data_IF_636274500995
#
_entry.id   IF_636274500995
#
_cell.length_a   1.000
_cell.length_b   1.000
_cell.length_c   1.000
_cell.angle_alpha   90.00
_cell.angle_beta   90.00
_cell.angle_gamma   90.00
#
_symmetry.space_group_name_H-M   'P 1'
#
loop_
_entity.id
_entity.type
_entity.pdbx_description
1 polymer ?
#
# COMPACT_ATOMS: atom_id res chain seq x y z
N UNK A 1 36.62 83.94 3.62
CA UNK A 1 35.65 83.98 4.22
C UNK A 1 35.27 82.46 3.09
N UNK A 2 35.06 81.32 3.19
CA UNK A 2 34.93 79.74 2.16
C UNK A 2 34.09 79.62 2.80
N UNK A 3 32.62 79.35 2.59
CA UNK A 3 31.43 78.13 3.08
C UNK A 3 31.46 77.25 2.00
N UNK A 4 32.08 76.00 2.78
CA UNK A 4 32.31 74.37 2.36
C UNK A 4 30.46 73.94 2.41
N UNK A 5 29.71 74.04 1.01
CA UNK A 5 28.72 73.10 1.07
C UNK A 5 28.86 71.64 1.07
N UNK A 6 28.35 71.20 2.27
CA UNK A 6 28.55 69.65 2.79
C UNK A 6 27.08 69.24 1.69
N UNK A 7 27.31 68.34 0.46
CA UNK A 7 26.30 67.49 0.08
C UNK A 7 25.71 65.82 0.59
N UNK A 8 25.03 66.19 1.19
CA UNK A 8 25.16 65.06 1.91
C UNK A 8 23.93 64.07 0.88
N UNK A 9 24.86 62.89 0.13
CA UNK A 9 24.10 61.89 -0.54
C UNK A 9 23.36 61.20 -0.23
N UNK A 10 22.01 61.25 -0.02
CA UNK A 10 21.17 59.95 1.08
C UNK A 10 21.01 59.18 -0.20
N UNK A 11 21.62 57.55 0.27
CA UNK A 11 21.76 56.69 -1.03
C UNK A 11 20.89 55.65 -0.36
N UNK A 12 19.47 55.79 -0.76
CA UNK A 12 18.11 54.83 -0.93
C UNK A 12 18.29 53.49 -0.63
N UNK A 13 19.18 52.52 0.25
CA UNK A 13 19.18 51.72 0.49
C UNK A 13 17.41 50.52 0.61
N UNK A 14 17.08 49.81 -0.30
CA UNK A 14 16.20 49.30 -0.72
C UNK A 14 16.37 48.19 -0.51
N UNK A 15 15.64 47.35 0.98
CA UNK A 15 16.12 46.28 1.04
C UNK A 15 14.76 45.22 -0.10
N UNK A 16 16.03 44.38 -0.91
CA UNK A 16 15.75 43.37 -1.88
C UNK A 16 14.93 42.61 -1.01
N UNK A 17 13.71 42.13 -0.95
CA UNK A 17 13.38 41.19 -0.11
C UNK A 17 13.33 40.20 -1.33
N UNK A 18 14.23 39.46 -1.31
CA UNK A 18 14.90 38.19 -1.29
C UNK A 18 13.46 36.94 -1.31
N UNK A 19 12.15 36.93 -1.75
CA UNK A 19 11.45 35.82 -1.99
C UNK A 19 11.84 34.81 -2.43
N UNK A 20 12.56 33.83 -1.87
CA UNK A 20 12.84 32.77 -1.42
C UNK A 20 11.84 31.87 -1.47
N UNK A 21 11.03 31.93 -2.81
CA UNK A 21 10.62 30.73 -2.91
C UNK A 21 10.81 29.17 -2.58
N UNK A 22 10.50 28.92 -1.48
CA UNK A 22 11.08 27.91 -0.76
C UNK A 22 9.98 27.05 -1.42
N UNK A 23 10.53 26.33 -2.66
CA UNK A 23 10.35 25.03 -3.11
C UNK A 23 9.42 23.74 -1.76
N UNK A 24 8.51 23.82 -1.51
CA UNK A 24 8.24 22.69 -0.28
C UNK A 24 8.81 21.38 -0.68
N UNK A 25 9.31 21.25 -0.56
CA UNK A 25 10.03 19.49 -0.99
C UNK A 25 9.07 19.22 -0.14
N UNK A 26 8.21 18.41 -0.53
CA UNK A 26 7.23 17.28 -0.33
C UNK A 26 7.60 16.11 0.28
N UNK A 27 8.04 16.42 1.82
CA UNK A 27 8.28 15.05 2.69
C UNK A 27 7.86 13.82 2.15
N UNK A 28 8.63 12.62 1.77
CA UNK A 28 8.36 11.37 1.38
C UNK A 28 7.11 11.02 1.69
N UNK A 29 6.51 11.07 3.16
CA UNK A 29 5.61 10.48 3.44
C UNK A 29 3.99 11.52 2.44
N UNK A 30 3.71 12.51 1.72
CA UNK A 30 2.60 12.79 1.90
C UNK A 30 2.10 12.50 0.26
N UNK A 31 3.76 12.48 -0.49
CA UNK A 31 3.16 11.88 -2.22
C UNK A 31 2.76 10.15 -2.01
N UNK A 32 3.40 9.68 -0.94
CA UNK A 32 3.07 8.03 0.10
C UNK A 32 1.22 8.23 -0.01
N UNK A 33 0.49 8.51 0.64
CA UNK A 33 -0.06 9.04 1.16
C UNK A 33 -1.44 8.99 0.50
N UNK A 34 -0.89 9.64 -0.38
CA UNK A 34 -2.17 10.14 -1.89
C UNK A 34 -1.78 8.71 -2.54
N UNK A 35 -1.10 7.98 -2.81
CA UNK A 35 -1.27 6.67 -3.39
C UNK A 35 -1.82 5.72 -2.90
N UNK A 36 -2.22 5.48 -1.78
CA UNK A 36 -2.98 4.93 -1.23
C UNK A 36 -4.43 5.29 -0.51
N UNK A 37 -4.86 6.65 -0.90
CA UNK A 37 -6.22 7.58 -0.58
C UNK A 37 -7.33 6.73 -1.15
N UNK A 38 -7.75 5.56 -1.06
CA UNK A 38 -9.01 5.25 -1.16
C UNK A 38 -9.51 4.42 -0.08
N UNK A 39 -11.21 3.82 -0.35
CA UNK A 39 -11.87 3.19 0.52
C UNK A 39 -11.38 1.55 0.52
N UNK A 40 -10.90 1.19 1.79
CA UNK A 40 -10.78 -0.16 1.74
C UNK A 40 -11.29 -1.27 2.55
N UNK A 41 -11.71 -2.01 1.99
CA UNK A 41 -12.68 -3.75 3.06
C UNK A 41 -11.49 -5.06 2.97
N UNK A 42 -12.34 -6.01 3.35
CA UNK A 42 -11.62 -7.09 2.95
C UNK A 42 -10.75 -7.61 1.82
N UNK A 43 -11.86 -7.19 1.00
CA UNK A 43 -11.22 -7.46 -0.68
C UNK A 43 -11.79 -6.25 -1.22
N UNK A 44 -10.70 -5.67 -1.82
CA UNK A 44 -10.44 -4.43 -2.53
C UNK A 44 -10.04 -4.90 -3.74
N UNK A 45 -10.99 -4.98 -5.37
CA UNK A 45 -10.17 -5.34 -6.31
C UNK A 45 -10.21 -4.33 -7.23
N UNK A 46 -9.14 -3.27 -6.84
CA UNK A 46 -9.04 -2.22 -7.48
C UNK A 46 -8.84 -2.34 -9.66
N UNK A 47 -8.42 -3.50 -9.67
CA UNK A 47 -7.72 -3.97 -10.88
C UNK A 47 -8.93 -4.66 -11.70
N UNK A 48 -10.04 -4.67 -11.02
CA UNK A 48 -11.25 -5.71 -11.81
C UNK A 48 -10.89 -6.97 -12.48
N UNK A 49 -9.97 -7.68 -11.82
CA UNK A 49 -9.71 -8.76 -12.33
C UNK A 49 -10.65 -10.10 -11.62
N UNK A 50 -11.79 -9.50 -11.00
CA UNK A 50 -12.59 -10.83 -10.54
C UNK A 50 -14.27 -10.35 -10.72
N UNK A 51 -15.00 -11.07 -11.16
CA UNK A 51 -16.36 -10.95 -11.11
C UNK A 51 -17.10 -10.42 -10.01
N UNK A 52 -18.10 -9.38 -9.96
CA UNK A 52 -19.08 -9.51 -9.13
C UNK A 52 -19.48 -10.60 -7.92
N UNK A 53 -19.78 -12.28 -8.81
CA UNK A 53 -20.18 -12.58 -7.48
C UNK A 53 -18.70 -13.49 -6.64
N UNK A 54 -17.82 -13.84 -7.48
CA UNK A 54 -16.10 -13.87 -6.99
C UNK A 54 -16.17 -13.15 -5.75
N UNK A 55 -15.92 -11.99 -6.39
CA UNK A 55 -15.69 -10.66 -4.93
C UNK A 55 -16.70 -10.93 -3.73
N UNK A 56 -17.65 -10.90 -4.06
CA UNK A 56 -18.55 -11.44 -3.53
C UNK A 56 -18.93 -12.66 -2.30
N UNK A 57 -18.17 -13.93 -2.95
CA UNK A 57 -18.21 -14.96 -2.61
C UNK A 57 -16.85 -14.80 -1.78
N UNK A 58 -15.31 -14.53 -2.08
CA UNK A 58 -14.45 -14.05 -1.53
C UNK A 58 -14.31 -13.30 -0.19
N UNK A 59 -14.94 -12.09 -0.17
CA UNK A 59 -15.07 -10.88 0.74
C UNK A 59 -16.49 -11.70 1.74
N UNK A 60 -17.13 -12.62 1.31
CA UNK A 60 -17.92 -13.01 2.65
C UNK A 60 -17.04 -14.20 3.31
N UNK A 61 -15.99 -14.83 2.63
CA UNK A 61 -15.04 -15.91 3.10
C UNK A 61 -13.89 -15.26 4.05
N UNK A 62 -13.63 -14.39 3.80
CA UNK A 62 -12.89 -13.31 4.64
C UNK A 62 -13.25 -12.95 6.18
N UNK A 63 -14.94 -12.16 5.91
CA UNK A 63 -15.62 -11.61 6.88
C UNK A 63 -16.07 -12.52 7.63
N UNK A 64 -16.28 -13.94 7.45
CA UNK A 64 -16.55 -15.20 8.54
C UNK A 64 -15.21 -15.36 9.07
N UNK A 65 -13.72 -16.03 8.33
CA UNK A 65 -12.93 -16.07 8.91
C UNK A 65 -12.58 -14.99 10.10
N UNK A 66 -12.67 -13.89 10.05
CA UNK A 66 -12.16 -12.62 10.63
C UNK A 66 -12.85 -12.54 12.14
N UNK A 67 -14.30 -12.83 11.56
CA UNK A 67 -15.24 -12.97 13.08
C UNK A 67 -15.40 -14.29 13.81
N UNK A 68 -14.77 -14.99 13.09
CA UNK A 68 -14.15 -16.55 13.89
C UNK A 68 -12.61 -16.51 14.62
N UNK A 69 -12.01 -16.01 14.06
CA UNK A 69 -10.22 -15.99 14.48
C UNK A 69 -9.88 -14.69 15.22
N UNK A 70 -10.70 -13.41 14.75
CA UNK A 70 -9.71 -12.19 15.22
C UNK A 70 -8.91 -12.09 14.25
N UNK A 71 -8.75 -12.99 13.29
CA UNK A 71 -7.35 -12.85 12.04
C UNK A 71 -8.22 -11.57 11.32
N UNK A 72 -7.46 -11.12 10.68
CA UNK A 72 -7.71 -10.23 9.45
C UNK A 72 -7.16 -10.06 7.79
N UNK A 73 -7.67 -10.87 7.50
CA UNK A 73 -7.09 -10.73 5.76
C UNK A 73 -7.83 -10.17 4.98
N UNK A 74 -6.24 -9.20 4.53
CA UNK A 74 -7.19 -7.90 3.70
C UNK A 74 -6.41 -7.94 1.86
N UNK A 75 -7.27 -8.32 1.32
CA UNK A 75 -6.85 -8.52 -0.74
C UNK A 75 -6.96 -7.42 -0.89
N UNK A 76 -5.61 -7.20 -1.87
CA UNK A 76 -5.90 -5.73 -2.83
C UNK A 76 -5.08 -5.70 -4.30
N UNK A 77 -5.84 -6.06 -5.41
CA UNK A 77 -5.77 -5.93 -6.46
C UNK A 77 -4.81 -4.72 -7.22
N UNK A 78 -3.83 -4.31 -7.81
CA UNK A 78 -3.67 -2.89 -8.39
C UNK A 78 -2.89 -3.44 -9.61
N UNK A 79 -3.24 -2.22 -10.71
CA UNK A 79 -2.82 -2.79 -12.05
C UNK A 79 -1.50 -1.41 -11.51
N UNK A 80 -0.90 -0.58 -10.75
CA UNK A 80 0.32 0.25 -11.23
C UNK A 80 0.71 0.42 -9.78
N UNK A 81 1.90 0.04 -9.28
CA UNK A 81 2.70 0.38 -8.14
C UNK A 81 3.29 2.01 -7.63
N UNK A 82 2.95 2.93 -8.83
CA UNK A 82 4.36 3.82 -8.83
C UNK A 82 3.41 4.89 -7.47
N UNK A 83 4.32 5.36 -7.26
CA UNK A 83 6.20 5.81 -7.91
C UNK A 83 6.92 4.51 -7.39
N UNK A 84 6.15 3.79 -6.47
CA UNK A 84 7.43 2.21 -6.32
C UNK A 84 7.86 1.41 -7.45
N UNK A 85 9.07 1.11 -7.50
CA UNK A 85 9.80 -0.13 -8.20
C UNK A 85 9.52 -1.33 -8.13
N UNK A 86 9.37 -1.75 -6.91
CA UNK A 86 9.33 -2.70 -6.41
C UNK A 86 7.74 -3.36 -5.32
N UNK A 87 7.38 -4.25 -5.78
CA UNK A 87 5.54 -4.56 -5.19
C UNK A 87 5.59 -4.86 -3.66
N UNK A 88 6.85 -5.25 -3.18
CA UNK A 88 7.57 -5.52 -1.35
C UNK A 88 7.39 -4.42 -0.94
N UNK A 89 8.19 -2.95 -1.30
CA UNK A 89 7.94 -1.84 -1.01
C UNK A 89 6.72 -1.01 -0.79
N UNK A 90 5.54 -1.22 -1.93
CA UNK A 90 4.38 -0.88 -1.91
C UNK A 90 3.65 -1.93 -1.19
N UNK A 91 4.22 -2.67 -0.96
CA UNK A 91 3.09 -3.24 0.15
C UNK A 91 3.35 -2.98 1.54
N UNK A 92 4.12 -2.81 1.95
CA UNK A 92 4.98 -2.43 2.79
C UNK A 92 4.13 -0.72 3.79
N UNK A 93 4.32 -0.05 2.77
CA UNK A 93 3.69 1.59 2.86
C UNK A 93 2.05 1.46 2.62
N UNK A 94 1.61 0.37 1.78
CA UNK A 94 0.30 0.11 2.25
C UNK A 94 -0.16 -0.45 3.78
N UNK A 95 0.51 -1.26 3.71
CA UNK A 95 0.16 -1.96 5.20
C UNK A 95 0.05 -1.31 6.08
N UNK A 96 1.19 -0.11 6.43
CA UNK A 96 1.37 0.52 7.26
C UNK A 96 0.37 2.14 7.25
N UNK A 97 -0.56 2.24 5.76
CA UNK A 97 -1.27 3.08 5.56
C UNK A 97 -2.49 2.36 6.36
N UNK A 98 -3.04 1.17 5.79
CA UNK A 98 -4.32 0.26 5.95
C UNK A 98 -3.78 0.52 7.86
N UNK A 99 -2.90 0.25 8.47
CA UNK A 99 -2.81 -0.07 10.11
C UNK A 99 -2.68 2.05 10.90
N UNK A 100 -2.46 2.79 9.99
CA UNK A 100 -1.96 3.95 10.49
C UNK A 100 -3.19 4.39 10.63
N UNK A 101 -3.31 4.78 8.98
CA UNK A 101 -4.56 5.86 8.93
C UNK A 101 -6.10 5.29 8.88
N UNK A 102 -5.94 4.36 8.56
CA UNK A 102 -7.05 3.74 8.43
C UNK A 102 -7.82 2.57 9.44
N UNK A 103 -6.61 2.29 10.46
CA UNK A 103 -6.78 1.43 11.61
C UNK A 103 -7.54 0.25 11.39
N UNK A 104 -7.57 -0.34 10.03
CA UNK A 104 -7.87 -1.72 9.70
C UNK A 104 -7.35 -3.58 10.14
N UNK A 105 -5.99 -2.90 10.63
CA UNK A 105 -4.80 -3.64 11.33
C UNK A 105 -4.95 -5.37 10.57
N UNK A 106 -4.67 -5.40 9.26
CA UNK A 106 -4.30 -6.65 8.92
C UNK A 106 -3.89 -7.61 9.34
N UNK A 107 -3.98 -8.93 9.88
CA UNK A 107 -3.13 -9.82 10.17
C UNK A 107 -2.26 -10.35 8.56
N UNK A 108 -2.89 -10.39 8.00
CA UNK A 108 -2.76 -10.50 6.36
C UNK A 108 -2.79 -9.85 5.20
N UNK A 109 -1.72 -8.93 4.88
CA UNK A 109 -2.09 -8.40 3.46
C UNK A 109 -1.78 -9.37 2.33
N UNK A 110 -2.74 -9.46 1.17
CA UNK A 110 -2.20 -10.28 0.30
C UNK A 110 -2.63 -9.13 -0.84
N UNK A 111 -1.65 -8.56 -1.62
CA UNK A 111 -1.32 -7.56 -2.56
C UNK A 111 -1.10 -8.56 -4.03
N UNK A 112 -2.02 -8.19 -5.00
CA UNK A 112 -1.94 -9.33 -6.26
C UNK A 112 -1.99 -7.90 -7.28
N UNK A 113 -0.84 -7.85 -8.20
CA UNK A 113 -1.00 -7.08 -9.29
C UNK A 113 -0.71 -7.93 -11.09
N UNK A 114 -1.93 -8.43 -11.45
CA UNK A 114 -2.05 -9.04 -12.53
C UNK A 114 -1.24 -8.40 -13.90
N UNK A 115 -0.98 -6.84 -14.30
CA UNK A 115 -0.33 -6.74 -14.96
C UNK A 115 1.05 -6.53 -15.16
N UNK A 116 1.12 -5.99 -13.35
CA UNK A 116 3.23 -6.68 -13.04
C UNK A 116 2.98 -7.92 -13.41
N UNK A 117 2.42 -9.24 -12.89
CA UNK A 117 2.25 -10.55 -12.56
C UNK A 117 3.05 -11.10 -11.60
N UNK A 118 2.58 -10.31 -10.45
CA UNK A 118 3.30 -10.46 -9.01
C UNK A 118 2.39 -10.41 -7.94
N UNK A 119 2.58 -11.06 -7.14
CA UNK A 119 1.66 -11.38 -5.65
C UNK A 119 2.36 -11.05 -4.28
N UNK A 120 2.44 -10.74 -3.45
CA UNK A 120 3.05 -10.33 -2.29
C UNK A 120 1.88 -10.92 -1.18
N UNK A 121 2.54 -11.82 -0.34
CA UNK A 121 1.23 -11.84 0.78
C UNK A 121 2.53 -11.49 2.48
N UNK A 122 2.21 -9.98 2.71
CA UNK A 122 2.24 -10.05 4.26
C UNK A 122 1.78 -10.18 5.29
N UNK A 123 2.26 -11.19 6.20
CA UNK A 123 1.62 -11.46 8.03
C UNK A 123 2.39 -10.92 8.57
N UNK A 124 1.34 -9.85 9.89
CA UNK A 124 2.24 -9.11 10.81
C UNK A 124 3.40 -10.30 11.57
N UNK A 125 3.93 -9.85 12.60
CA UNK A 125 5.31 -10.67 13.23
C UNK A 125 4.37 -11.62 14.49
N UNK A 126 2.84 -10.85 14.47
CA UNK A 126 2.08 -11.58 15.55
C UNK A 126 1.85 -13.31 15.27
N UNK A 127 1.90 -13.70 13.94
CA UNK A 127 1.41 -15.12 13.76
C UNK A 127 2.71 -15.48 12.76
N UNK A 128 4.12 -15.42 12.91
CA UNK A 128 4.84 -15.93 12.53
C UNK A 128 5.88 -17.53 12.73
N UNK A 129 4.80 -17.85 13.96
CA UNK A 129 5.14 -18.94 14.88
C UNK A 129 4.24 -19.96 14.02
N UNK A 130 2.59 -19.42 13.17
CA UNK A 130 1.80 -19.91 12.94
C UNK A 130 1.92 -20.12 10.92
N UNK A 131 2.37 -19.06 10.70
CA UNK A 131 2.42 -18.66 9.25
C UNK A 131 4.38 -17.97 9.04
N UNK A 132 5.06 -18.79 8.44
CA UNK A 132 6.43 -18.52 8.34
C UNK A 132 6.42 -17.71 7.05
N UNK A 133 7.95 -16.91 6.57
CA UNK A 133 7.76 -16.30 5.49
C UNK A 133 7.91 -17.90 4.08
N UNK A 134 8.33 -18.88 5.35
CA UNK A 134 9.15 -19.73 4.26
C UNK A 134 7.35 -20.63 3.21
N UNK A 135 6.15 -20.83 4.55
CA UNK A 135 5.12 -20.85 4.55
C UNK A 135 4.60 -20.31 3.55
N UNK A 136 4.58 -18.85 3.87
CA UNK A 136 3.73 -18.32 2.37
C UNK A 136 4.51 -17.92 1.40
N UNK A 137 5.99 -18.48 1.24
CA UNK A 137 6.18 -18.70 -0.14
C UNK A 137 5.64 -20.02 -1.00
N UNK A 138 5.55 -20.96 0.19
CA UNK A 138 5.07 -21.98 -0.38
C UNK A 138 3.69 -21.60 -0.57
N UNK A 139 2.38 -21.14 -0.43
CA UNK A 139 1.29 -21.01 -0.32
C UNK A 139 1.45 -20.25 -1.94
N UNK A 140 2.36 -19.38 -1.94
CA UNK A 140 2.40 -18.56 -3.13
C UNK A 140 2.99 -19.39 -4.60
N UNK A 141 4.09 -20.28 -4.29
CA UNK A 141 4.05 -21.14 -5.41
C UNK A 141 3.35 -22.81 -5.48
N UNK A 142 2.51 -23.08 -4.50
CA UNK A 142 2.03 -23.89 -5.02
C UNK A 142 0.50 -24.02 -5.42
N UNK A 143 -0.31 -22.93 -4.56
CA UNK A 143 -1.79 -22.43 -4.90
C UNK A 143 -1.85 -20.92 -5.88
N UNK A 144 -1.57 -20.13 -5.65
CA UNK A 144 -1.56 -19.28 -6.43
C UNK A 144 -1.23 -19.10 -7.49
N UNK A 145 0.09 -19.59 -8.07
CA UNK A 145 1.18 -19.35 -8.91
C UNK A 145 0.70 -20.24 -10.36
N UNK A 146 0.22 -21.71 -9.62
CA UNK A 146 -0.42 -22.37 -11.03
C UNK A 146 -1.69 -22.14 -11.80
N UNK A 147 -2.51 -21.31 -10.86
CA UNK A 147 -3.96 -21.12 -11.58
C UNK A 147 -3.56 -19.36 -12.39
N UNK A 148 -2.81 -18.80 -11.68
CA UNK A 148 -2.69 -17.08 -12.05
C UNK A 148 -1.79 -17.52 -13.42
N UNK A 149 -0.87 -18.45 -13.78
CA UNK A 149 -0.80 -19.51 -14.90
C UNK A 149 -1.33 -19.88 -16.06
N UNK A 150 -2.79 -20.25 -15.62
CA UNK A 150 -3.68 -20.65 -16.55
C UNK A 150 -4.77 -19.30 -16.37
N UNK A 151 -4.65 -17.85 -16.34
CA UNK A 151 -5.25 -16.68 -16.09
C UNK A 151 -6.72 -16.89 -15.12
N UNK A 152 -6.28 -17.63 -14.16
CA UNK A 152 -7.16 -17.84 -13.19
C UNK A 152 -7.10 -17.22 -11.81
N UNK A 153 -7.23 -16.13 -11.51
CA UNK A 153 -7.15 -14.96 -10.83
C UNK A 153 -7.93 -15.47 -9.43
N UNK A 154 -9.20 -15.71 -10.04
CA UNK A 154 -10.28 -15.92 -8.66
C UNK A 154 -9.57 -17.28 -7.48
N UNK A 155 -9.85 -18.39 -8.90
CA UNK A 155 -9.10 -19.39 -8.13
C UNK A 155 -7.55 -19.55 -7.57
N UNK A 156 -6.36 -18.26 -7.60
CA UNK A 156 -5.55 -18.73 -7.33
C UNK A 156 -5.26 -18.00 -5.86
N UNK A 157 -6.32 -16.90 -5.79
CA UNK A 157 -6.69 -16.27 -4.54
C UNK A 157 -7.44 -16.93 -3.60
N UNK A 158 -8.57 -17.88 -4.00
CA UNK A 158 -9.59 -18.30 -3.36
C UNK A 158 -8.31 -19.50 -2.66
N UNK A 159 -7.75 -20.22 -3.42
CA UNK A 159 -6.66 -21.41 -3.13
C UNK A 159 -5.29 -21.13 -1.96
N UNK A 160 -4.96 -19.89 -2.27
CA UNK A 160 -4.39 -18.94 -1.68
C UNK A 160 -4.89 -19.10 0.24
N UNK A 161 -5.87 -17.63 -0.15
CA UNK A 161 -6.98 -18.07 1.27
C UNK A 161 -7.26 -19.03 2.07
N UNK A 162 -7.84 -20.28 0.97
CA UNK A 162 -7.91 -21.28 1.95
C UNK A 162 -6.65 -22.37 2.61
N UNK A 163 -5.66 -22.08 2.33
CA UNK A 163 -4.40 -22.32 2.77
C UNK A 163 -4.05 -21.83 4.08
N UNK A 164 -4.08 -20.38 3.94
CA UNK A 164 -3.90 -19.27 4.78
C UNK A 164 -4.71 -19.28 6.22
N UNK A 165 -6.10 -19.72 5.90
CA UNK A 165 -7.15 -20.08 6.58
C UNK A 165 -6.62 -21.69 7.06
N UNK A 166 -6.34 -21.94 6.97
CA UNK A 166 -6.10 -23.56 7.41
C UNK A 166 -5.00 -23.58 8.21
N UNK A 167 -3.97 -22.81 7.97
CA UNK A 167 -2.29 -22.85 8.83
C UNK A 167 -3.15 -21.84 10.30
N UNK A 168 -4.14 -20.85 9.75
CA UNK A 168 -4.44 -19.66 11.39
C UNK A 168 -4.93 -20.31 12.12
N UNK A 169 -6.48 -21.12 11.57
CA UNK A 169 -7.12 -21.82 12.70
C UNK A 169 -6.32 -23.09 13.00
#
# INVERSE_FOLDING_TARGET
MKKIILLATIALLLPFSFFAQAKKESSPGSATQDVFAKSYEHLNDFEKILTPDQTKTLSTTLKAFEKKTLYKIIIVTTSSIKPYTDLFDYSQDLDKYLNSNLRMQPTILILLSKQLRQIQILGEDTIRYKLSDEQTKEIVSSAAVPEFKKGDYYKGLEASVAQLIKRLE
#
